data_IF_947038359250
#
_entry.id   IF_947038359250
#
_cell.length_a   1.000
_cell.length_b   1.000
_cell.length_c   1.000
_cell.angle_alpha   90.00
_cell.angle_beta   90.00
_cell.angle_gamma   90.00
#
_symmetry.space_group_name_H-M   'P 1'
#
loop_
_entity.id
_entity.type
_entity.pdbx_description
1 polymer ?
#
# COMPACT_ATOMS: atom_id res chain seq x y z
N UNK A 1 7.06 3.75 -71.42
CA UNK A 1 8.30 4.77 -72.27
C UNK A 1 8.46 5.80 -71.20
N UNK A 2 9.45 5.86 -70.65
CA UNK A 2 10.03 6.58 -69.07
C UNK A 2 9.17 7.69 -68.73
N UNK A 3 9.11 8.00 -67.03
CA UNK A 3 10.31 8.24 -66.50
C UNK A 3 9.66 7.82 -64.89
N UNK A 4 11.40 7.76 -64.28
CA UNK A 4 11.37 8.08 -63.08
C UNK A 4 11.73 9.18 -62.68
N UNK A 5 11.13 9.80 -61.27
CA UNK A 5 12.30 11.08 -60.66
C UNK A 5 11.55 10.99 -59.10
N UNK A 6 12.59 10.40 -58.86
CA UNK A 6 13.30 10.81 -57.16
C UNK A 6 13.74 12.25 -56.92
N UNK A 7 12.77 12.90 -55.99
CA UNK A 7 13.79 13.48 -54.42
C UNK A 7 13.18 14.74 -53.62
N UNK A 8 13.23 13.46 -53.10
CA UNK A 8 12.72 14.35 -51.41
C UNK A 8 13.70 15.53 -50.90
N UNK A 9 13.58 16.61 -50.72
CA UNK A 9 13.79 17.80 -50.44
C UNK A 9 13.26 18.63 -48.72
N UNK A 10 13.75 18.64 -47.94
CA UNK A 10 13.67 19.24 -46.92
C UNK A 10 13.00 20.47 -46.90
N UNK A 11 12.30 21.35 -46.36
CA UNK A 11 12.14 22.21 -45.92
C UNK A 11 12.09 22.88 -44.27
N UNK A 12 13.30 23.62 -44.16
CA UNK A 12 13.18 23.90 -43.05
C UNK A 12 12.26 25.25 -42.72
N UNK A 13 11.22 25.44 -42.16
CA UNK A 13 10.93 26.78 -41.94
C UNK A 13 10.30 27.59 -40.60
N UNK A 14 11.60 27.72 -40.28
CA UNK A 14 11.69 28.55 -38.79
C UNK A 14 10.79 29.78 -39.01
N UNK A 15 9.68 30.18 -38.21
CA UNK A 15 8.31 31.13 -38.36
C UNK A 15 8.74 31.75 -36.66
N UNK A 16 9.43 32.57 -36.59
CA UNK A 16 9.80 33.48 -35.72
C UNK A 16 8.65 34.84 -35.78
N UNK A 17 7.18 34.96 -35.10
CA UNK A 17 6.58 36.59 -34.98
C UNK A 17 5.84 35.99 -33.26
N UNK A 18 6.61 37.01 -32.55
CA UNK A 18 6.48 38.12 -32.07
C UNK A 18 5.13 38.38 -30.97
N UNK A 19 5.53 38.70 -30.08
CA UNK A 19 5.20 39.54 -28.82
C UNK A 19 3.80 40.46 -29.01
N UNK A 20 2.76 39.51 -28.83
CA UNK A 20 1.52 40.44 -28.42
C UNK A 20 1.75 40.37 -26.72
N UNK A 21 1.82 41.54 -26.07
CA UNK A 21 1.62 42.35 -24.99
C UNK A 21 -0.07 42.35 -24.62
N UNK A 22 -0.96 41.47 -24.87
CA UNK A 22 -2.22 41.06 -23.91
C UNK A 22 -2.35 41.36 -22.88
N UNK A 23 -2.92 42.22 -22.25
CA UNK A 23 -3.03 42.39 -20.83
C UNK A 23 -4.33 41.64 -20.56
N UNK A 24 -3.88 40.34 -20.33
CA UNK A 24 -4.57 38.89 -19.88
C UNK A 24 -4.60 39.18 -18.23
N UNK A 25 -5.90 39.89 -17.71
CA UNK A 25 -6.17 39.93 -15.93
C UNK A 25 -5.14 38.91 -15.21
N UNK A 26 -4.64 39.51 -14.20
CA UNK A 26 -3.91 38.12 -13.42
C UNK A 26 -4.89 37.24 -13.07
N UNK A 27 -4.82 36.11 -12.93
CA UNK A 27 -5.80 35.23 -12.17
C UNK A 27 -5.33 35.57 -10.65
N UNK A 28 -6.03 35.92 -9.58
CA UNK A 28 -6.01 35.88 -7.98
C UNK A 28 -5.26 34.88 -8.04
N UNK A 29 -4.07 34.64 -7.55
CA UNK A 29 -3.86 33.40 -7.34
C UNK A 29 -4.26 33.94 -5.30
N UNK A 30 -4.93 33.00 -5.52
CA UNK A 30 -5.60 32.30 -4.47
C UNK A 30 -4.86 30.85 -4.60
N UNK A 31 -3.04 30.92 -4.11
CA UNK A 31 -2.31 30.25 -3.37
C UNK A 31 -2.74 29.62 -2.27
N UNK A 32 -4.12 28.95 -2.39
CA UNK A 32 -4.38 28.01 -1.72
C UNK A 32 -3.94 26.81 -2.01
N UNK A 33 -2.15 26.94 -1.17
CA UNK A 33 -1.67 25.87 -1.44
C UNK A 33 -2.00 25.58 0.48
N UNK A 34 -2.47 24.46 0.13
CA UNK A 34 -3.08 23.68 1.16
C UNK A 34 -1.35 23.34 1.72
N UNK A 35 -1.14 24.08 2.61
CA UNK A 35 0.48 23.43 3.11
C UNK A 35 -0.12 21.76 4.27
N UNK A 36 0.62 21.20 3.87
CA UNK A 36 0.06 19.79 4.61
C UNK A 36 -0.26 20.30 5.76
N UNK A 37 -1.50 20.15 6.31
CA UNK A 37 -1.70 19.95 8.05
C UNK A 37 -0.08 19.42 8.72
N UNK A 38 0.50 20.36 9.74
CA UNK A 38 1.56 19.78 10.36
C UNK A 38 1.67 18.13 10.72
N UNK A 39 0.62 17.43 10.68
CA UNK A 39 0.12 16.16 11.15
C UNK A 39 0.19 14.99 10.03
N UNK A 40 0.14 15.54 9.06
CA UNK A 40 0.52 15.16 7.56
C UNK A 40 1.73 14.87 7.30
N UNK A 41 2.52 16.20 7.66
CA UNK A 41 3.77 16.07 7.61
C UNK A 41 4.65 15.01 8.45
N UNK A 42 4.05 15.04 9.87
CA UNK A 42 5.06 14.26 10.56
C UNK A 42 4.30 13.04 10.15
N UNK A 43 3.33 12.55 9.92
CA UNK A 43 2.80 11.00 9.02
C UNK A 43 3.57 10.45 7.79
N UNK A 44 3.93 11.38 6.92
CA UNK A 44 5.17 11.43 6.16
C UNK A 44 6.12 11.11 6.44
N UNK A 45 6.91 11.70 7.29
CA UNK A 45 8.28 11.52 8.13
C UNK A 45 8.34 9.99 8.74
N UNK A 46 7.15 10.23 9.46
CA UNK A 46 7.06 8.48 10.32
C UNK A 46 7.21 7.45 9.25
N UNK A 47 6.73 7.45 8.18
CA UNK A 47 6.10 6.50 6.83
C UNK A 47 7.93 6.33 6.47
N UNK A 48 8.10 7.33 6.07
CA UNK A 48 9.97 7.35 5.47
C UNK A 48 10.46 6.90 6.80
N UNK A 49 10.61 7.07 7.68
CA UNK A 49 11.65 6.57 8.61
C UNK A 49 11.21 4.98 8.86
N UNK A 50 10.02 4.95 8.98
CA UNK A 50 9.85 3.28 9.44
C UNK A 50 10.23 2.43 8.48
N UNK A 51 9.55 2.67 6.97
CA UNK A 51 9.81 2.08 5.76
C UNK A 51 11.15 1.60 5.10
N UNK A 52 12.05 2.88 5.51
CA UNK A 52 13.45 2.86 4.82
C UNK A 52 14.86 1.97 5.42
N UNK A 53 14.50 0.93 4.29
CA UNK A 53 15.32 -0.27 4.57
C UNK A 53 14.49 -1.27 5.04
N UNK A 54 13.83 -1.20 5.19
CA UNK A 54 12.79 -2.50 5.76
C UNK A 54 12.48 -3.01 4.80
N UNK A 55 12.91 -4.30 4.40
CA UNK A 55 12.70 -5.66 3.09
C UNK A 55 11.46 -6.12 4.34
N UNK A 56 10.52 -6.68 3.36
CA UNK A 56 9.17 -7.08 3.58
C UNK A 56 9.41 -8.77 4.10
N UNK A 57 10.86 -9.56 3.28
CA UNK A 57 10.89 -10.62 3.13
C UNK A 57 11.89 -11.20 4.41
N UNK A 58 11.85 -10.46 5.60
CA UNK A 58 12.54 -10.28 6.83
C UNK A 58 12.15 -10.55 7.87
N UNK A 59 12.24 -11.90 8.18
CA UNK A 59 11.11 -11.83 9.58
C UNK A 59 11.54 -10.76 10.68
N UNK A 60 11.07 -10.28 11.06
CA UNK A 60 11.14 -9.15 12.69
C UNK A 60 11.74 -9.84 13.69
N UNK A 61 12.73 -10.36 13.73
CA UNK A 61 12.70 -10.57 15.13
C UNK A 61 14.77 -9.77 15.31
N UNK A 62 14.76 -9.45 16.91
CA UNK A 62 15.70 -8.89 17.47
C UNK A 62 17.00 -9.48 17.41
N UNK A 63 16.82 -11.34 17.77
CA UNK A 63 17.61 -12.18 17.91
C UNK A 63 17.32 -13.79 16.74
N UNK A 64 18.13 -14.35 16.07
CA UNK A 64 17.87 -15.16 15.03
C UNK A 64 16.99 -16.56 15.75
N UNK A 65 17.24 -16.42 17.16
CA UNK A 65 16.45 -17.80 17.74
C UNK A 65 15.02 -16.97 18.35
N UNK A 66 14.62 -15.90 18.13
CA UNK A 66 12.97 -15.39 18.41
C UNK A 66 12.06 -16.17 18.03
N UNK A 67 11.13 -16.43 18.41
CA UNK A 67 9.70 -16.70 17.98
C UNK A 67 8.73 -15.61 17.87
N UNK A 68 8.33 -15.03 16.93
CA UNK A 68 7.11 -14.26 16.66
C UNK A 68 6.04 -15.02 17.02
N UNK A 69 5.55 -14.56 17.86
CA UNK A 69 3.76 -15.44 18.62
C UNK A 69 3.10 -14.32 17.49
N UNK A 70 2.04 -15.46 16.84
CA UNK A 70 0.99 -14.54 15.88
C UNK A 70 -0.38 -15.03 16.63
N UNK A 71 -1.17 -14.40 16.84
CA UNK A 71 -2.75 -14.56 17.44
C UNK A 71 -3.29 -14.80 15.91
N UNK A 72 -4.35 -15.90 15.85
CA UNK A 72 -5.31 -15.92 15.32
C UNK A 72 -6.76 -16.03 15.66
N UNK A 73 -7.52 -15.44 14.97
CA UNK A 73 -8.99 -15.23 15.23
C UNK A 73 -10.01 -15.31 14.06
N UNK A 74 -10.86 -16.69 13.66
CA UNK A 74 -11.51 -17.14 12.84
C UNK A 74 -13.67 -16.63 13.63
N UNK A 75 -13.40 -15.57 12.25
CA UNK A 75 -15.15 -15.44 12.41
C UNK A 75 -15.96 -15.32 11.03
N UNK A 76 -16.34 -16.87 11.65
CA UNK A 76 -17.33 -17.69 10.83
C UNK A 76 -18.64 -16.28 9.93
N UNK A 77 -18.40 -15.77 9.20
CA UNK A 77 -19.41 -14.76 8.50
C UNK A 77 -20.72 -15.24 7.81
N UNK A 78 -20.90 -16.23 7.30
CA UNK A 78 -21.82 -17.07 6.19
C UNK A 78 -21.43 -18.34 6.06
N UNK A 79 -22.67 -19.38 6.43
CA UNK A 79 -22.29 -20.98 6.11
C UNK A 79 -22.79 -20.35 4.44
N UNK A 80 -22.75 -20.79 3.34
CA UNK A 80 -22.36 -20.50 1.84
C UNK A 80 -23.08 -22.04 1.55
N UNK A 81 -22.80 -23.00 1.74
CA UNK A 81 -23.42 -24.32 1.31
C UNK A 81 -22.97 -25.68 2.24
N UNK A 82 -23.39 -26.50 1.96
CA UNK A 82 -23.03 -28.04 2.98
C UNK A 82 -23.70 -29.10 1.90
N UNK A 83 -22.79 -29.84 1.52
CA UNK A 83 -22.55 -31.13 0.87
C UNK A 83 -22.61 -32.28 1.47
N UNK A 84 -23.52 -32.91 2.30
CA UNK A 84 -23.21 -33.89 3.03
C UNK A 84 -22.67 -35.40 2.61
N UNK A 85 -23.22 -35.55 0.95
CA UNK A 85 -22.66 -36.83 0.68
C UNK A 85 -21.34 -36.48 -0.25
N UNK A 86 -20.82 -35.59 -0.41
CA UNK A 86 -19.19 -35.11 -0.76
C UNK A 86 -18.72 -34.26 0.82
N UNK A 87 -18.82 -34.71 1.69
CA UNK A 87 -18.59 -34.06 3.15
C UNK A 87 -17.52 -32.28 2.58
N UNK A 88 -18.53 -31.70 2.14
CA UNK A 88 -18.17 -30.56 1.94
C UNK A 88 -18.58 -29.16 2.30
N UNK A 89 -17.76 -28.41 2.93
CA UNK A 89 -18.71 -27.50 3.57
C UNK A 89 -18.27 -25.81 3.17
N UNK A 90 -18.78 -25.14 2.15
CA UNK A 90 -18.29 -23.79 1.77
C UNK A 90 -18.98 -22.50 2.71
N UNK A 91 -17.75 -22.20 3.13
CA UNK A 91 -18.12 -20.53 4.42
C UNK A 91 -17.09 -19.47 4.16
N UNK A 92 -17.59 -18.54 4.44
CA UNK A 92 -17.24 -17.01 4.20
C UNK A 92 -16.98 -17.39 5.74
N UNK A 93 -15.52 -16.96 6.08
CA UNK A 93 -14.82 -16.45 7.03
C UNK A 93 -13.97 -14.72 7.22
N UNK A 94 -13.70 -14.50 8.27
CA UNK A 94 -13.07 -13.01 8.43
C UNK A 94 -11.64 -13.94 9.48
N UNK A 95 -10.82 -13.70 8.48
CA UNK A 95 -9.52 -14.26 9.02
C UNK A 95 -9.02 -12.81 10.16
N UNK A 96 -8.35 -12.96 11.32
CA UNK A 96 -7.86 -11.68 12.22
C UNK A 96 -6.71 -12.67 12.63
N UNK A 97 -5.60 -11.50 12.33
CA UNK A 97 -4.60 -11.61 12.67
C UNK A 97 -3.79 -10.11 13.75
N UNK A 98 -2.94 -11.10 14.35
CA UNK A 98 -2.69 -10.35 15.36
C UNK A 98 -0.79 -10.48 15.67
N UNK A 99 0.54 -8.89 15.31
CA UNK A 99 1.39 -9.79 15.90
C UNK A 99 2.40 -8.78 16.06
N UNK A 100 3.54 -8.98 16.24
CA UNK A 100 4.67 -7.58 17.12
C UNK A 100 5.44 -7.85 16.46
N UNK A 101 5.81 -6.38 15.57
CA UNK A 101 7.01 -6.35 14.77
C UNK A 101 8.05 -5.09 15.73
N UNK A 102 9.20 -5.49 15.94
CA UNK A 102 9.97 -4.98 16.96
C UNK A 102 10.61 -3.57 15.58
N UNK A 103 10.59 -3.66 14.48
CA UNK A 103 11.14 -2.82 13.52
C UNK A 103 10.43 -1.66 13.42
N UNK A 104 8.99 -2.31 13.52
CA UNK A 104 7.55 -0.97 13.33
C UNK A 104 7.39 -0.20 14.46
N UNK A 105 8.62 -0.07 15.21
CA UNK A 105 8.08 0.93 16.58
C UNK A 105 8.67 1.91 16.46
N UNK A 106 7.74 3.08 17.18
CA UNK A 106 8.29 4.37 17.40
C UNK A 106 7.77 5.52 18.81
N UNK A 107 8.13 6.14 18.87
CA UNK A 107 7.49 7.60 20.21
C UNK A 107 6.42 7.88 19.46
N UNK A 108 5.47 7.97 19.93
CA UNK A 108 4.43 9.06 19.07
C UNK A 108 4.81 10.91 19.54
N UNK A 109 5.70 10.95 20.24
CA UNK A 109 6.23 11.98 20.95
C UNK A 109 6.93 13.22 19.80
N UNK A 110 7.19 12.33 18.97
CA UNK A 110 8.32 12.58 18.32
C UNK A 110 7.53 12.81 16.42
N UNK A 111 6.33 12.28 16.23
CA UNK A 111 5.91 12.61 15.43
C UNK A 111 4.38 12.90 15.70
N UNK A 112 3.81 14.41 16.29
CA UNK A 112 2.99 14.71 16.46
C UNK A 112 1.66 14.31 17.13
N UNK A 113 1.94 12.99 18.24
CA UNK A 113 1.34 12.02 18.87
C UNK A 113 0.61 10.99 17.85
N UNK A 114 1.61 10.60 16.99
CA UNK A 114 0.86 9.57 16.09
C UNK A 114 0.94 8.06 16.74
N UNK A 115 -0.39 7.62 17.38
CA UNK A 115 -0.08 6.23 18.04
C UNK A 115 -0.76 5.05 16.79
N UNK A 116 -1.19 5.04 15.62
CA UNK A 116 -1.74 4.18 14.71
C UNK A 116 -1.82 4.57 13.29
N UNK A 117 -1.30 3.88 12.17
CA UNK A 117 -1.20 4.01 10.47
C UNK A 117 -1.62 3.30 9.85
N UNK A 118 -2.38 3.51 9.12
CA UNK A 118 -2.98 2.94 8.12
C UNK A 118 -1.77 2.47 6.76
N UNK A 119 -1.16 1.01 6.76
CA UNK A 119 -0.95 0.61 5.61
C UNK A 119 -1.11 -0.44 4.51
N UNK A 120 -0.96 -0.38 3.50
CA UNK A 120 -1.20 -1.55 2.50
C UNK A 120 -0.36 -2.68 3.50
N UNK A 121 -1.09 -3.75 2.94
CA UNK A 121 -0.96 -5.27 3.90
C UNK A 121 0.40 -5.26 2.85
N UNK A 122 0.63 -5.14 1.95
CA UNK A 122 1.95 -5.14 0.50
C UNK A 122 3.15 -4.47 1.33
N UNK A 123 3.11 -3.27 2.28
CA UNK A 123 3.95 -3.07 2.41
C UNK A 123 5.04 -3.87 4.39
N UNK A 124 4.37 -4.50 4.55
CA UNK A 124 4.87 -5.16 5.95
C UNK A 124 4.96 -6.27 5.79
N UNK A 125 5.67 -6.97 6.88
CA UNK A 125 5.83 -8.73 6.39
C UNK A 125 4.28 -9.47 7.26
N UNK A 126 4.13 -10.50 6.31
CA UNK A 126 2.74 -11.11 6.90
C UNK A 126 3.08 -12.49 7.12
N UNK A 127 2.91 -13.02 7.79
CA UNK A 127 3.15 -14.79 7.90
C UNK A 127 2.21 -15.34 6.63
N UNK A 128 2.87 -16.59 5.93
CA UNK A 128 2.24 -17.22 4.95
C UNK A 128 1.33 -18.33 6.10
N UNK A 129 0.21 -18.07 5.51
CA UNK A 129 -0.47 -18.99 6.22
C UNK A 129 -1.65 -20.26 5.32
N UNK A 130 -1.67 -21.17 5.43
CA UNK A 130 -2.22 -22.00 4.20
C UNK A 130 -3.06 -22.76 5.28
N UNK A 131 -4.46 -23.26 4.34
CA UNK A 131 -5.28 -24.11 4.99
C UNK A 131 -5.16 -25.88 4.38
N UNK A 132 -4.54 -26.29 5.67
CA UNK A 132 -4.61 -27.81 4.67
C UNK A 132 -5.72 -28.86 4.38
N UNK A 133 -6.69 -28.54 4.81
CA UNK A 133 -8.16 -29.38 4.57
C UNK A 133 -8.99 -28.31 3.78
N UNK A 134 -8.25 -27.80 2.60
CA UNK A 134 -8.60 -27.19 1.69
C UNK A 134 -9.09 -28.40 0.30
N UNK A 135 -10.54 -28.20 -0.03
CA UNK A 135 -10.84 -29.44 -0.75
C UNK A 135 -11.26 -28.99 -2.28
N UNK A 136 -11.22 -27.71 -1.98
CA UNK A 136 -11.32 -27.14 -3.44
C UNK A 136 -9.81 -26.28 -4.50
N UNK A 137 -8.60 -26.38 -3.30
CA UNK A 137 -7.54 -25.98 -3.17
C UNK A 137 -7.64 -24.49 -3.46
N UNK A 138 -8.76 -23.73 -3.35
CA UNK A 138 -8.41 -21.92 -3.17
C UNK A 138 -9.00 -21.39 -2.33
N UNK A 139 -7.94 -20.92 -1.27
CA UNK A 139 -8.06 -19.86 -0.82
C UNK A 139 -7.71 -18.04 -0.87
N UNK A 140 -9.18 -17.89 -1.58
CA UNK A 140 -9.04 -16.36 -2.47
C UNK A 140 -8.97 -15.52 -0.81
N UNK A 141 -7.88 -14.93 -0.65
CA UNK A 141 -7.67 -13.82 0.86
C UNK A 141 -7.62 -12.51 0.22
N UNK A 142 -9.01 -11.67 0.45
CA UNK A 142 -8.57 -10.11 -0.09
C UNK A 142 -8.22 -9.46 1.21
N UNK A 143 -6.77 -9.09 0.92
CA UNK A 143 -5.44 -8.35 1.54
C UNK A 143 -6.74 -7.00 2.11
N UNK A 144 -6.91 -6.85 2.85
CA UNK A 144 -7.16 -5.48 3.57
C UNK A 144 -6.31 -4.48 3.62
N UNK A 145 -6.56 -3.44 4.57
CA UNK A 145 -5.56 -2.90 4.99
C UNK A 145 -5.03 -3.20 6.44
N UNK A 146 -3.57 -2.75 6.28
CA UNK A 146 -3.29 -3.29 8.00
C UNK A 146 -3.05 -1.89 9.02
N UNK A 147 -3.46 -2.14 10.05
CA UNK A 147 -3.07 -1.16 11.34
C UNK A 147 -1.87 -1.52 11.71
N UNK A 148 -1.11 -0.45 12.01
CA UNK A 148 0.30 -0.87 12.48
C UNK A 148 0.33 0.52 13.52
N UNK A 149 0.40 0.27 15.42
CA UNK A 149 0.21 0.75 16.24
C UNK A 149 1.82 1.22 16.82
N UNK A 150 1.70 2.02 17.56
CA UNK A 150 3.15 2.75 18.01
C UNK A 150 3.79 2.07 18.76
N UNK A 151 3.24 0.31 19.44
CA UNK A 151 4.55 -0.41 20.24
C UNK A 151 5.02 -1.49 19.29
N UNK A 152 4.50 -1.29 18.12
CA UNK A 152 5.15 -2.86 16.71
C UNK A 152 3.72 -3.25 16.54
N UNK A 153 2.44 -3.52 17.19
CA UNK A 153 1.13 -4.20 17.00
C UNK A 153 0.76 -4.11 15.98
N UNK A 154 1.00 -5.37 14.76
CA UNK A 154 0.25 -5.29 13.83
C UNK A 154 -1.05 -5.94 13.57
N UNK A 155 -2.27 -5.69 13.03
CA UNK A 155 -2.79 -6.69 12.79
C UNK A 155 -4.15 -5.96 11.49
N UNK A 156 -4.81 -6.80 11.42
CA UNK A 156 -5.37 -6.75 9.80
C UNK A 156 -6.82 -5.88 10.09
N UNK A 157 -7.46 -4.67 9.30
CA UNK A 157 -8.66 -4.55 9.71
C UNK A 157 -9.52 -4.95 9.36
#
# INVERSE_FOLDING_TARGET
>A
MAARGSASRALRLLLLVQLVAGRCGEPRRHRGSSEPSSIAEHENSLLKNLFQGCERWVRPVEHLNDKIKIKFGLAISQLVDVDEKNQLMTTNVWLKQEWIDVKLRWNPEDYGGIKVIRVPSDSVWTPDIVLFDNADGRFEGTSTKTVIRYNGTIGNS
#
